data_IF_931018967448
#
_entry.id   IF_931018967448
#
_cell.length_a   1.000
_cell.length_b   1.000
_cell.length_c   1.000
_cell.angle_alpha   90.00
_cell.angle_beta   90.00
_cell.angle_gamma   90.00
#
_symmetry.space_group_name_H-M   'P 1'
#
loop_
_entity.id
_entity.type
_entity.pdbx_description
1 polymer ?
#
# COMPACT_ATOMS: atom_id res chain seq x y z
N UNK A 1 2.56 23.70 -27.30
CA UNK A 1 2.37 23.11 -26.27
C UNK A 1 2.33 21.21 -26.62
N UNK A 2 2.89 20.43 -26.17
CA UNK A 2 2.86 18.79 -25.67
C UNK A 2 1.53 18.67 -25.37
N UNK A 3 0.64 18.31 -25.83
CA UNK A 3 -0.49 17.28 -24.78
C UNK A 3 0.03 15.80 -24.89
N UNK A 4 -0.13 15.35 -23.57
CA UNK A 4 0.12 14.24 -23.74
C UNK A 4 -1.48 13.48 -23.00
N UNK A 5 -1.68 12.06 -22.80
CA UNK A 5 -2.42 11.24 -22.12
C UNK A 5 -2.73 11.68 -20.93
N UNK A 6 -3.80 11.39 -20.44
CA UNK A 6 -4.15 11.72 -19.47
C UNK A 6 -3.30 10.77 -18.54
N UNK A 7 -3.20 9.17 -18.35
CA UNK A 7 -2.64 8.14 -17.64
C UNK A 7 -1.05 8.59 -18.02
N UNK A 8 -0.60 9.21 -18.68
CA UNK A 8 0.57 9.56 -18.55
C UNK A 8 1.37 10.83 -17.52
N UNK A 9 -0.03 11.75 -17.90
CA UNK A 9 -0.15 12.62 -17.16
C UNK A 9 0.30 12.57 -15.81
N UNK A 10 -0.74 11.51 -15.39
CA UNK A 10 -0.60 11.40 -13.68
C UNK A 10 0.65 10.77 -13.34
N UNK A 11 1.19 9.94 -14.14
CA UNK A 11 2.31 9.09 -13.71
C UNK A 11 3.42 10.54 -13.81
N UNK A 12 3.62 11.14 -15.07
CA UNK A 12 4.16 12.30 -14.66
C UNK A 12 4.42 13.46 -13.81
N UNK A 13 3.37 13.79 -13.15
CA UNK A 13 2.76 14.70 -12.35
C UNK A 13 3.10 13.78 -10.58
N UNK A 14 3.20 12.53 -10.64
CA UNK A 14 3.85 11.34 -9.22
C UNK A 14 2.27 11.14 -8.63
N UNK A 15 0.99 11.97 -9.36
CA UNK A 15 -0.56 11.41 -9.05
C UNK A 15 -0.57 9.30 -9.09
N UNK A 16 0.36 8.72 -9.83
CA UNK A 16 0.07 7.57 -10.23
C UNK A 16 1.45 6.68 -10.23
N UNK A 17 1.65 5.44 -9.77
CA UNK A 17 3.28 4.81 -10.09
C UNK A 17 3.47 4.46 -10.84
N UNK A 18 2.81 3.78 -11.81
CA UNK A 18 2.94 3.75 -12.98
C UNK A 18 1.08 4.06 -14.00
N UNK A 19 1.36 4.07 -15.68
CA UNK A 19 -0.03 4.13 -16.31
C UNK A 19 -0.53 2.78 -16.22
N UNK A 20 -0.64 1.98 -15.61
CA UNK A 20 -1.39 0.70 -15.31
C UNK A 20 -1.91 1.35 -14.40
N UNK A 21 -1.57 1.90 -12.97
CA UNK A 21 -1.83 2.38 -11.95
C UNK A 21 -2.78 3.73 -12.42
N UNK A 22 -2.64 4.38 -12.93
CA UNK A 22 -2.82 5.82 -13.49
C UNK A 22 -4.91 5.31 -14.63
N UNK A 23 -4.62 4.15 -15.27
CA UNK A 23 -5.65 3.40 -15.71
C UNK A 23 -6.74 3.32 -14.61
N UNK A 24 -6.35 2.29 -13.57
CA UNK A 24 -6.86 2.09 -12.65
C UNK A 24 -7.92 3.01 -12.07
N UNK A 25 -6.72 4.17 -11.50
CA UNK A 25 -7.79 5.54 -11.29
C UNK A 25 -9.03 6.10 -11.68
N UNK A 26 -8.20 6.32 -13.12
CA UNK A 26 -9.33 7.16 -14.04
C UNK A 26 -10.70 5.83 -14.07
N UNK A 27 -10.84 4.54 -14.36
CA UNK A 27 -11.81 3.56 -14.16
C UNK A 27 -12.19 3.25 -12.99
N UNK A 28 -12.34 3.76 -12.03
CA UNK A 28 -12.17 4.00 -10.72
C UNK A 28 -13.01 5.42 -10.29
N UNK A 29 -13.20 6.67 -11.16
CA UNK A 29 -13.81 7.31 -10.94
C UNK A 29 -12.78 8.21 -9.94
N UNK A 30 -11.57 8.16 -9.85
CA UNK A 30 -10.71 8.28 -8.80
C UNK A 30 -10.00 9.56 -9.02
N UNK A 31 -10.18 10.02 -10.26
CA UNK A 31 -9.29 11.57 -10.70
C UNK A 31 -10.06 12.28 -11.71
N UNK A 32 -10.01 13.66 -11.22
CA UNK A 32 -10.67 14.48 -11.72
C UNK A 32 -9.57 15.61 -12.44
N UNK A 33 -10.16 16.26 -13.80
CA UNK A 33 -9.52 17.06 -14.91
C UNK A 33 -10.09 18.19 -14.57
N UNK A 34 -9.83 19.26 -14.35
CA UNK A 34 -10.00 20.99 -13.95
C UNK A 34 -11.46 20.32 -12.93
N UNK A 35 -11.77 19.72 -12.00
CA UNK A 35 -12.80 19.01 -11.45
C UNK A 35 -14.03 18.76 -11.82
N UNK A 36 -13.71 18.14 -12.97
CA UNK A 36 -14.69 17.30 -13.75
C UNK A 36 -13.68 15.84 -13.41
N UNK A 37 -14.37 14.80 -13.11
CA UNK A 37 -14.41 13.32 -13.33
C UNK A 37 -14.09 13.15 -14.72
N UNK A 38 -13.07 11.87 -14.68
CA UNK A 38 -11.80 11.66 -15.73
C UNK A 38 -12.67 10.21 -16.17
N UNK A 39 -13.08 9.71 -17.28
CA UNK A 39 -13.72 8.52 -17.96
C UNK A 39 -12.15 7.39 -18.78
N UNK A 40 -11.64 8.54 -18.87
CA UNK A 40 -10.79 8.29 -20.22
C UNK A 40 -9.23 7.90 -20.48
N UNK A 41 -8.69 7.27 -20.04
CA UNK A 41 -7.15 7.32 -19.70
C UNK A 41 -6.42 7.73 -21.00
N UNK A 42 -6.99 7.43 -22.62
CA UNK A 42 -6.09 8.32 -23.28
C UNK A 42 -7.10 9.69 -23.64
N UNK A 43 -7.39 10.31 -23.01
CA UNK A 43 -7.83 11.75 -22.77
C UNK A 43 -6.79 12.52 -22.82
N UNK A 44 -6.74 13.60 -24.06
CA UNK A 44 -5.57 14.37 -24.42
C UNK A 44 -5.31 15.69 -22.81
N UNK A 45 -4.36 16.03 -22.24
CA UNK A 45 -4.12 16.95 -21.26
C UNK A 45 -3.36 17.61 -21.71
N UNK A 46 -3.13 19.28 -21.62
CA UNK A 46 -2.14 20.41 -21.71
C UNK A 46 -1.67 20.41 -20.41
N UNK A 47 0.00 20.89 -20.81
CA UNK A 47 0.58 20.90 -19.62
C UNK A 47 0.04 21.48 -18.13
N UNK A 48 -0.93 22.85 -18.29
CA UNK A 48 -1.73 23.45 -17.35
C UNK A 48 -2.36 22.66 -16.87
N UNK A 49 -3.36 21.80 -17.37
CA UNK A 49 -4.55 21.21 -17.04
C UNK A 49 -4.38 21.14 -15.82
N UNK A 50 -5.45 21.26 -14.63
CA UNK A 50 -5.39 21.00 -13.38
C UNK A 50 -5.60 19.51 -13.54
N UNK A 51 -5.07 18.62 -12.73
CA UNK A 51 -5.11 17.19 -12.35
C UNK A 51 -5.03 16.82 -10.57
N UNK A 52 -6.21 16.20 -10.36
CA UNK A 52 -6.40 16.02 -8.97
C UNK A 52 -7.14 14.63 -8.60
N UNK A 53 -6.87 13.67 -7.71
CA UNK A 53 -7.13 12.60 -7.60
C UNK A 53 -8.63 12.94 -6.36
N UNK A 54 -9.59 12.31 -6.25
CA UNK A 54 -10.71 12.63 -5.22
C UNK A 54 -10.47 11.85 -4.00
N UNK A 55 -9.79 10.69 -4.06
CA UNK A 55 -9.01 10.57 -2.68
C UNK A 55 -7.59 9.64 -3.10
N UNK A 56 -6.79 10.08 -2.49
CA UNK A 56 -5.05 9.11 -2.70
C UNK A 56 -5.52 7.64 -2.83
N UNK A 57 -5.27 6.96 -4.02
CA UNK A 57 -5.14 5.63 -3.90
C UNK A 57 -4.53 5.33 -2.65
N UNK A 58 -4.97 4.14 -2.18
CA UNK A 58 -3.84 3.89 -1.16
C UNK A 58 -2.94 2.58 -1.84
N UNK A 59 -1.51 3.03 -2.31
CA UNK A 59 -0.53 3.08 -2.71
C UNK A 59 -0.01 1.96 -1.91
N UNK A 60 -0.64 0.58 -2.06
CA UNK A 60 -0.37 -0.23 -1.47
C UNK A 60 0.77 -1.15 -2.28
N UNK A 61 1.74 -1.70 -1.67
CA UNK A 61 3.25 -1.93 -2.11
C UNK A 61 2.92 -3.45 -2.67
N UNK A 62 2.02 -3.69 -2.39
CA UNK A 62 1.25 -5.36 -2.90
C UNK A 62 0.16 -5.06 -2.81
N UNK A 63 -1.32 -6.06 -3.65
CA UNK A 63 -2.07 -6.45 -3.73
C UNK A 63 -2.67 -7.35 -3.31
N UNK A 64 -2.17 -7.73 -2.23
CA UNK A 64 -2.48 -8.49 -0.54
C UNK A 64 -3.01 -7.24 0.30
N UNK A 65 -2.15 -6.26 0.41
CA UNK A 65 -3.39 -5.35 1.42
C UNK A 65 -4.69 -5.44 1.14
N UNK A 66 -5.59 -5.59 -0.26
CA UNK A 66 -6.64 -5.70 0.14
C UNK A 66 -7.38 -6.65 1.19
N UNK A 67 -6.33 -7.58 1.21
CA UNK A 67 -7.23 -8.63 2.33
C UNK A 67 -7.46 -8.71 3.55
N UNK A 68 -6.18 -8.16 4.21
CA UNK A 68 -6.08 -7.54 5.53
C UNK A 68 -7.24 -6.60 5.61
N UNK A 69 -7.25 -5.62 4.80
CA UNK A 69 -8.07 -4.69 5.20
C UNK A 69 -9.50 -5.27 4.84
N UNK A 70 -10.00 -6.20 3.98
CA UNK A 70 -11.28 -6.53 4.16
C UNK A 70 -11.71 -7.39 5.68
N UNK A 71 -10.24 -7.74 6.19
CA UNK A 71 -9.79 -8.78 7.13
C UNK A 71 -10.83 -7.84 8.48
N UNK A 72 -9.78 -7.11 8.54
CA UNK A 72 -10.24 -5.39 9.57
C UNK A 72 -11.58 -4.88 9.64
N UNK A 73 -11.74 -4.63 8.19
CA UNK A 73 -13.52 -4.61 8.05
C UNK A 73 -14.16 -5.50 8.45
N UNK A 74 -14.50 -6.63 8.45
CA UNK A 74 -15.35 -7.95 8.28
C UNK A 74 -15.44 -8.33 9.69
N UNK A 75 -14.16 -8.17 10.63
CA UNK A 75 -13.94 -9.16 11.64
C UNK A 75 -14.20 -7.97 12.85
N UNK A 76 -13.98 -6.58 12.42
CA UNK A 76 -13.74 -5.55 13.45
C UNK A 76 -15.01 -5.18 13.29
N UNK A 77 -15.94 -5.34 12.15
CA UNK A 77 -17.42 -4.99 12.64
C UNK A 77 -18.71 -5.89 13.35
N UNK A 78 -17.62 -7.21 13.53
CA UNK A 78 -18.20 -7.95 15.05
C UNK A 78 -17.41 -8.06 16.22
N UNK A 79 -16.42 -7.77 16.23
CA UNK A 79 -15.60 -7.21 17.43
C UNK A 79 -14.28 -6.31 17.49
N UNK A 80 -14.56 -5.18 17.85
CA UNK A 80 -13.64 -4.59 17.42
C UNK A 80 -12.12 -4.60 17.99
N UNK A 81 -12.04 -5.13 19.25
CA UNK A 81 -10.77 -5.11 20.05
C UNK A 81 -9.81 -6.11 19.52
N UNK A 82 -10.24 -7.32 19.57
CA UNK A 82 -9.16 -8.11 18.83
C UNK A 82 -8.42 -7.65 17.39
N UNK A 83 -9.12 -6.99 16.61
CA UNK A 83 -8.78 -6.73 15.47
C UNK A 83 -8.14 -5.38 14.99
N UNK A 84 -7.65 -5.10 16.58
CA UNK A 84 -7.02 -3.21 15.85
C UNK A 84 -5.69 -3.35 16.69
N UNK A 85 -4.98 -2.79 15.93
CA UNK A 85 -3.21 -2.98 15.83
C UNK A 85 -2.43 -2.02 15.92
N UNK A 86 -3.74 -0.66 16.00
CA UNK A 86 -3.27 0.74 16.77
C UNK A 86 -1.94 0.06 18.36
N UNK A 87 -0.81 0.74 17.89
CA UNK A 87 0.00 0.54 19.15
C UNK A 87 0.58 -1.31 19.53
N UNK A 88 0.07 -1.72 18.84
CA UNK A 88 0.37 -3.41 19.12
C UNK A 88 2.22 -3.42 18.27
N UNK A 89 2.64 -4.13 18.20
CA UNK A 89 3.36 -5.12 18.11
C UNK A 89 3.19 -6.22 17.03
N UNK A 90 3.59 -6.42 15.20
CA UNK A 90 2.62 -6.95 14.84
C UNK A 90 4.24 -8.10 14.18
N UNK A 91 3.82 -9.51 14.01
CA UNK A 91 4.45 -10.04 12.89
C UNK A 91 3.58 -10.09 11.83
N UNK A 92 4.06 -10.16 10.61
CA UNK A 92 4.18 -10.14 9.33
C UNK A 92 4.69 -11.41 8.85
N UNK A 93 3.93 -12.87 8.43
CA UNK A 93 4.62 -14.16 8.06
C UNK A 93 4.25 -14.07 6.55
N UNK A 94 5.83 -14.11 5.94
CA UNK A 94 5.49 -14.09 4.51
C UNK A 94 5.34 -12.91 4.13
N UNK A 95 6.10 -11.85 4.35
CA UNK A 95 5.49 -10.54 3.83
C UNK A 95 6.07 -9.51 2.02
N UNK A 96 6.54 -10.58 1.55
CA UNK A 96 6.97 -10.35 0.65
C UNK A 96 6.96 -9.00 0.37
N UNK A 97 6.28 -8.34 -0.53
CA UNK A 97 6.78 -6.66 -1.02
C UNK A 97 6.30 -5.83 0.14
N UNK A 98 5.37 -6.43 1.34
CA UNK A 98 5.04 -5.73 2.45
C UNK A 98 3.39 -5.32 2.21
N UNK A 99 2.69 -5.79 1.60
CA UNK A 99 1.21 -5.38 1.45
C UNK A 99 0.54 -5.62 3.12
N UNK A 100 0.83 -6.34 3.60
CA UNK A 100 0.02 -6.76 5.08
C UNK A 100 1.18 -5.17 6.35
N UNK A 101 2.08 -5.70 6.00
CA UNK A 101 3.17 -4.54 6.73
C UNK A 101 2.86 -3.14 6.41
N UNK A 102 2.95 -2.88 5.35
CA UNK A 102 1.88 -1.24 5.01
C UNK A 102 0.63 -1.13 5.78
N UNK A 103 -0.47 -2.31 5.70
CA UNK A 103 -1.41 -2.26 6.12
C UNK A 103 -1.18 -1.67 7.56
N UNK A 104 -0.60 -2.54 7.84
CA UNK A 104 -0.83 -2.47 9.63
C UNK A 104 -0.10 -1.11 9.65
N UNK A 105 1.45 -0.72 9.43
CA UNK A 105 1.95 0.90 9.66
C UNK A 105 0.67 1.84 9.81
N UNK A 106 -0.60 1.95 8.55
CA UNK A 106 -1.42 2.92 8.48
C UNK A 106 -2.15 2.82 9.49
N UNK A 107 -2.60 1.37 10.27
CA UNK A 107 -3.54 1.22 11.20
C UNK A 107 -3.02 1.70 12.48
N UNK A 108 -1.55 1.95 12.41
CA UNK A 108 -1.11 2.63 13.64
C UNK A 108 -0.45 1.23 14.37
N UNK A 109 0.36 0.18 13.98
CA UNK A 109 0.85 -0.65 14.46
C UNK A 109 1.97 0.42 15.43
N UNK A 110 2.81 -0.01 16.28
CA UNK A 110 3.95 0.56 16.84
C UNK A 110 5.09 0.26 16.08
N UNK A 111 5.41 -1.84 15.73
CA UNK A 111 6.20 -1.94 15.21
C UNK A 111 5.86 -2.97 14.40
N UNK A 112 6.33 -3.50 13.01
CA UNK A 112 6.18 -4.96 12.65
C UNK A 112 7.26 -5.24 12.05
N UNK A 113 7.48 -6.76 12.62
CA UNK A 113 8.80 -7.74 12.00
C UNK A 113 8.34 -8.48 10.55
N UNK A 114 8.90 -7.82 9.82
CA UNK A 114 8.44 -8.80 8.30
C UNK A 114 9.30 -10.21 7.83
N UNK A 115 8.64 -11.01 8.04
CA UNK A 115 9.37 -12.03 8.41
C UNK A 115 8.86 -12.89 7.05
N UNK A 116 10.37 -13.73 6.13
CA UNK A 116 10.03 -13.62 4.86
C UNK A 116 11.06 -15.23 4.36
N UNK A 117 11.09 -16.18 3.47
CA UNK A 117 11.60 -17.09 3.34
C UNK A 117 12.43 -16.51 1.85
N UNK A 118 11.85 -15.35 1.38
CA UNK A 118 13.04 -14.67 0.47
C UNK A 118 14.02 -13.66 0.98
N UNK A 119 14.37 -13.02 -0.04
CA UNK A 119 15.27 -12.43 0.20
C UNK A 119 15.13 -11.12 -0.21
N UNK A 120 15.43 -9.54 0.21
CA UNK A 120 15.39 -8.46 -0.49
C UNK A 120 13.77 -7.75 -1.21
N UNK A 121 12.61 -8.37 -0.48
CA UNK A 121 11.44 -8.22 -1.42
C UNK A 121 10.78 -6.97 -1.31
N UNK A 122 11.10 -6.88 0.06
CA UNK A 122 10.27 -5.71 0.90
C UNK A 122 10.78 -4.49 0.09
N UNK A 123 9.46 -3.58 0.27
CA UNK A 123 9.29 -2.68 -0.73
C UNK A 123 9.81 -1.63 0.20
N UNK A 124 11.14 -0.97 -1.04
CA UNK A 124 11.95 0.13 0.17
C UNK A 124 11.45 1.57 1.22
N UNK A 125 10.49 1.49 0.74
CA UNK A 125 9.66 2.73 1.84
C UNK A 125 9.27 2.43 2.82
N UNK A 126 9.07 0.81 3.10
CA UNK A 126 8.72 -0.06 4.21
C UNK A 126 10.35 -0.19 4.43
N UNK A 127 10.96 -0.76 4.06
CA UNK A 127 12.44 -1.14 5.02
C UNK A 127 13.58 0.26 5.09
N UNK A 128 12.66 1.23 4.56
CA UNK A 128 13.44 2.19 5.61
C UNK A 128 12.28 2.98 6.36
N UNK A 129 11.06 2.71 6.86
CA UNK A 129 10.50 3.03 8.01
C UNK A 129 10.94 2.54 8.95
N UNK A 130 11.16 3.39 10.44
CA UNK A 130 11.89 3.06 11.57
C UNK A 130 10.76 1.47 12.30
N UNK A 131 9.61 1.42 11.98
CA UNK A 131 8.90 0.65 12.83
C UNK A 131 9.40 -0.62 12.49
N UNK A 132 9.44 -0.53 10.89
CA UNK A 132 9.44 -2.37 10.36
C UNK A 132 10.97 -2.43 10.74
N UNK A 133 11.05 -3.76 11.00
CA UNK A 133 12.10 -5.05 11.29
C UNK A 133 12.17 -6.01 10.05
N UNK A 134 12.81 -5.72 8.72
CA UNK A 134 12.60 -6.97 8.30
C UNK A 134 13.55 -8.54 8.54
N UNK A 135 13.12 -9.46 8.34
CA UNK A 135 13.96 -10.52 8.76
C UNK A 135 13.72 -11.93 7.15
N UNK A 136 14.84 -11.40 6.21
CA UNK A 136 14.39 -12.24 5.31
C UNK A 136 15.11 -13.31 5.65
N UNK A 137 15.02 -14.99 4.47
CA UNK A 137 15.55 -15.61 4.56
C UNK A 137 15.64 -17.00 5.72
N UNK A 138 14.39 -16.16 6.49
CA UNK A 138 13.83 -17.42 7.78
C UNK A 138 12.67 -17.87 7.39
N UNK A 139 12.41 -19.00 7.87
CA UNK A 139 10.91 -19.82 7.89
C UNK A 139 10.60 -19.95 9.10
N UNK A 140 9.64 -19.35 9.36
CA UNK A 140 8.46 -19.24 10.62
C UNK A 140 8.41 -20.21 11.27
N UNK A 141 8.96 -22.19 10.31
CA UNK A 141 8.92 -23.44 11.05
C UNK A 141 9.86 -23.14 11.46
N UNK A 142 10.17 -23.46 12.66
CA UNK A 142 11.49 -23.39 13.93
C UNK A 142 11.86 -22.32 13.91
N UNK A 143 11.10 -20.75 14.44
CA UNK A 143 11.80 -19.49 14.57
C UNK A 143 11.16 -19.38 16.16
N UNK A 144 12.19 -19.41 17.11
CA UNK A 144 11.29 -18.81 18.42
C UNK A 144 10.49 -17.20 18.43
N UNK A 145 10.33 -16.77 19.20
CA UNK A 145 8.87 -15.72 19.16
C UNK A 145 10.51 -14.88 19.59
N UNK A 146 10.72 -15.04 20.59
CA UNK A 146 11.67 -14.44 21.30
C UNK A 146 13.11 -13.93 20.24
N UNK A 147 13.28 -14.67 19.28
CA UNK A 147 14.33 -14.17 18.24
C UNK A 147 14.16 -13.16 17.09
N UNK A 148 12.44 -13.46 17.15
CA UNK A 148 11.66 -12.22 16.50
C UNK A 148 11.57 -10.69 16.88
N UNK A 149 11.57 -10.96 18.60
CA UNK A 149 11.65 -9.61 19.24
C UNK A 149 10.15 -9.76 19.88
N UNK A 150 9.82 -11.00 20.25
CA UNK A 150 8.28 -10.59 20.87
C UNK A 150 8.58 -10.92 22.41
N UNK A 151 7.11 -10.83 22.73
CA UNK A 151 6.04 -11.15 22.55
C UNK A 151 5.40 -9.68 21.61
N UNK A 152 4.37 -10.37 21.10
CA UNK A 152 3.73 -9.60 20.16
C UNK A 152 2.35 -9.67 20.53
#
# INVERSE_FOLDING_TARGET
MTRQRLDAALVARGLARSRGAATELIRAGAVLVDGLLAHRPAQLVDADTRLELTHRPAGWVGRAAHKLLVAFEVFGAVDPAPWTVAGRHCLDVGACTGGFTQVMLERGAARVVALDVGHDQLAPTLRADPRVEEVSGVSIRGVEATALGGPF
#
